data_IF_277225525644
#
_entry.id   IF_277225525644
#
_cell.length_a   1.000
_cell.length_b   1.000
_cell.length_c   1.000
_cell.angle_alpha   90.00
_cell.angle_beta   90.00
_cell.angle_gamma   90.00
#
_symmetry.space_group_name_H-M   'P 1'
#
loop_
_entity.id
_entity.type
_entity.pdbx_description
1 polymer ?
#
# COMPACT_ATOMS: atom_id res chain seq x y z
N UNK A 1 8.80 11.18 10.68
CA UNK A 1 7.84 9.92 10.86
C UNK A 1 7.96 9.22 9.80
N UNK A 2 8.58 7.98 10.31
CA UNK A 2 8.16 6.74 8.69
C UNK A 2 7.30 5.84 9.09
N UNK A 3 6.83 4.98 7.72
CA UNK A 3 5.87 4.01 8.10
C UNK A 3 6.50 3.28 6.76
N UNK A 4 6.11 1.77 6.81
CA UNK A 4 6.32 0.91 5.81
C UNK A 4 5.32 -0.23 5.72
N UNK A 5 4.57 -0.35 4.28
CA UNK A 5 3.60 -1.38 4.13
C UNK A 5 4.18 -2.49 3.10
N UNK A 6 4.08 -3.56 3.82
CA UNK A 6 4.70 -4.66 2.72
C UNK A 6 3.35 -5.48 2.21
N UNK A 7 3.58 -5.48 0.78
CA UNK A 7 1.92 -6.21 -0.20
C UNK A 7 2.28 -6.96 -0.80
N UNK A 8 1.79 -8.23 -0.20
CA UNK A 8 1.81 -9.96 -0.76
C UNK A 8 0.45 -10.15 -1.68
N UNK A 9 1.02 -10.13 -2.91
CA UNK A 9 -0.18 -11.07 -3.77
C UNK A 9 -0.18 -13.10 -3.81
N UNK A 10 -1.61 -12.91 -2.91
CA UNK A 10 -2.01 -14.03 -2.73
C UNK A 10 -2.97 -14.68 -3.72
N UNK A 11 -3.19 -14.37 -5.11
CA UNK A 11 -4.73 -13.97 -5.91
C UNK A 11 -4.33 -15.20 -6.57
N UNK A 12 -3.18 -15.68 -6.79
CA UNK A 12 -2.99 -17.26 -7.93
C UNK A 12 -2.77 -16.58 -9.29
N UNK A 13 -2.55 -15.08 -9.40
CA UNK A 13 -2.31 -14.46 -10.90
C UNK A 13 -1.18 -13.95 -10.80
N UNK A 14 -0.51 -13.02 -11.62
CA UNK A 14 0.02 -12.00 -11.88
C UNK A 14 -0.89 -10.52 -11.68
N UNK A 15 -0.42 -9.78 -10.27
CA UNK A 15 -0.91 -8.32 -10.16
C UNK A 15 0.39 -7.69 -11.30
N UNK A 16 -0.13 -6.01 -11.95
CA UNK A 16 0.44 -5.42 -11.82
C UNK A 16 0.42 -3.88 -11.50
N UNK A 17 1.16 -3.60 -11.14
CA UNK A 17 0.96 -1.86 -10.44
C UNK A 17 0.37 -1.40 -11.65
N UNK A 18 -0.40 -0.63 -11.48
CA UNK A 18 -1.29 0.57 -12.57
C UNK A 18 -0.85 1.91 -12.30
N UNK A 19 -1.12 2.01 -10.76
CA UNK A 19 -0.96 3.74 -10.56
C UNK A 19 0.26 3.88 -8.88
N UNK A 20 0.47 4.52 -8.90
CA UNK A 20 1.50 4.95 -7.07
C UNK A 20 1.91 5.83 -7.23
N UNK A 21 1.07 6.67 -5.97
CA UNK A 21 1.03 8.00 -5.26
C UNK A 21 1.58 7.69 -4.06
N UNK A 22 2.11 8.99 -3.44
CA UNK A 22 1.84 9.51 -2.33
C UNK A 22 0.46 10.17 -1.72
N UNK A 23 0.24 10.09 -0.63
CA UNK A 23 -1.25 10.71 -0.17
C UNK A 23 -0.50 12.17 0.91
N UNK A 24 0.84 12.11 1.16
CA UNK A 24 1.47 12.92 2.01
C UNK A 24 2.67 13.78 1.05
N UNK A 25 2.92 15.06 1.78
CA UNK A 25 4.50 15.29 1.27
C UNK A 25 5.72 14.87 1.90
N UNK A 26 6.31 13.61 1.46
CA UNK A 26 6.83 12.38 1.86
C UNK A 26 8.67 12.69 1.42
N UNK A 27 9.19 13.11 2.48
CA UNK A 27 10.63 13.55 2.20
C UNK A 27 11.09 12.11 1.68
N UNK A 28 10.93 10.97 1.94
CA UNK A 28 11.51 10.08 1.76
C UNK A 28 10.64 8.72 1.30
N UNK A 29 10.87 8.42 0.04
CA UNK A 29 9.65 7.55 -0.35
C UNK A 29 10.64 6.37 -1.34
N UNK A 30 10.26 5.22 -1.01
CA UNK A 30 10.42 4.01 -1.89
C UNK A 30 9.46 3.09 -1.89
N UNK A 31 8.75 2.92 -3.54
CA UNK A 31 7.98 2.07 -3.80
C UNK A 31 8.32 1.46 -4.72
N UNK A 32 7.89 0.50 -5.64
CA UNK A 32 7.50 -0.40 -7.13
C UNK A 32 6.94 0.43 -8.20
N UNK A 33 7.47 0.97 -9.07
CA UNK A 33 7.49 1.80 -10.30
C UNK A 33 5.89 1.47 -10.83
N UNK A 34 5.13 1.81 -11.55
CA UNK A 34 4.28 1.47 -12.36
C UNK A 34 4.50 0.56 -13.30
N UNK A 35 3.63 -0.29 -13.82
CA UNK A 35 4.63 -1.59 -14.55
C UNK A 35 4.94 -2.67 -13.50
N UNK A 36 5.57 -2.54 -12.28
CA UNK A 36 6.04 -3.86 -11.38
C UNK A 36 4.97 -4.68 -11.51
N UNK A 37 5.17 -5.80 -11.78
CA UNK A 37 4.29 -7.03 -11.94
C UNK A 37 5.00 -7.90 -10.58
N UNK A 38 3.79 -8.35 -9.75
CA UNK A 38 4.26 -9.10 -8.00
C UNK A 38 3.07 -10.07 -8.41
N UNK A 39 4.08 -11.34 -8.71
CA UNK A 39 3.82 -12.57 -8.94
C UNK A 39 3.23 -13.35 -7.56
N UNK A 40 2.01 -14.37 -8.04
CA UNK A 40 1.79 -15.19 -6.52
C UNK A 40 3.16 -15.46 -5.46
N UNK A 41 2.47 -14.50 -4.65
CA UNK A 41 3.39 -15.55 -3.19
C UNK A 41 4.38 -14.11 -2.89
N UNK A 42 4.76 -13.89 -3.95
CA UNK A 42 5.75 -12.52 -4.36
C UNK A 42 4.95 -11.18 -3.07
N UNK A 43 6.38 -10.35 -2.69
CA UNK A 43 5.66 -9.07 -1.76
C UNK A 43 6.54 -7.81 -2.63
N UNK A 44 5.96 -6.99 -2.65
CA UNK A 44 6.73 -5.55 -2.94
C UNK A 44 6.38 -4.60 -1.27
N UNK A 45 7.48 -4.20 -1.02
CA UNK A 45 7.10 -2.80 0.14
C UNK A 45 7.47 -1.18 -0.69
N UNK A 46 6.71 -0.95 0.25
CA UNK A 46 6.47 0.43 0.04
C UNK A 46 6.88 1.15 1.34
N UNK A 47 7.95 2.35 1.42
CA UNK A 47 8.41 2.90 2.28
C UNK A 47 8.39 4.32 2.42
N UNK A 48 7.84 4.86 3.88
CA UNK A 48 7.43 6.31 3.33
C UNK A 48 7.95 7.43 4.67
N UNK A 49 8.18 8.32 4.72
CA UNK A 49 9.33 9.06 5.70
C UNK A 49 9.00 10.53 4.93
N UNK A 50 9.04 10.87 6.41
CA UNK A 50 8.42 12.82 6.46
C UNK A 50 9.36 13.20 7.52
N UNK A 51 10.28 14.17 7.02
CA UNK A 51 11.49 14.89 7.88
C UNK A 51 10.16 15.61 8.74
N UNK A 52 9.85 15.29 10.21
CA UNK A 52 9.25 16.06 10.73
C UNK A 52 10.23 17.11 11.69
N UNK A 53 9.45 18.54 11.84
CA UNK A 53 10.35 19.17 12.62
C UNK A 53 9.23 20.00 13.62
N UNK A 54 9.53 20.45 14.91
CA UNK A 54 8.68 20.84 15.73
C UNK A 54 8.31 22.26 15.35
N UNK A 55 6.99 22.63 15.61
CA UNK A 55 5.82 21.59 15.27
C UNK A 55 5.08 21.24 14.97
N UNK A 56 5.79 20.76 13.29
CA UNK A 56 4.90 20.91 12.17
C UNK A 56 5.31 18.75 11.98
N UNK A 57 4.40 18.47 12.74
CA UNK A 57 4.29 16.94 12.26
C UNK A 57 3.33 16.55 11.35
N UNK A 58 4.34 15.50 10.21
CA UNK A 58 3.52 15.52 9.00
C UNK A 58 3.07 13.92 9.00
N UNK A 59 2.22 13.67 8.25
CA UNK A 59 1.90 12.47 7.97
C UNK A 59 1.96 11.88 7.11
N UNK A 60 2.11 10.15 6.87
CA UNK A 60 2.34 9.37 5.31
C UNK A 60 1.81 8.90 4.96
N UNK A 61 1.42 8.36 3.85
CA UNK A 61 0.74 7.38 3.25
C UNK A 61 0.91 7.42 1.17
N UNK A 62 0.47 6.23 0.94
CA UNK A 62 -0.08 6.10 -0.33
C UNK A 62 -1.35 5.74 -1.03
N UNK A 63 -1.37 5.67 -2.33
CA UNK A 63 -2.15 5.30 -3.05
C UNK A 63 -1.57 4.31 -4.04
N UNK A 64 -1.78 3.01 -3.99
CA UNK A 64 -1.62 1.92 -4.91
C UNK A 64 -2.86 1.51 -5.71
N UNK A 65 -2.46 1.45 -6.54
CA UNK A 65 -3.64 1.27 -8.12
C UNK A 65 -2.96 -0.75 -9.09
N UNK A 66 -3.90 -1.54 -9.01
CA UNK A 66 -2.85 -2.40 -10.00
C UNK A 66 -4.18 -3.18 -10.62
N UNK A 67 -3.77 -4.25 -11.47
CA UNK A 67 -4.54 -4.76 -12.60
C UNK A 67 -4.18 -6.79 -12.30
N UNK A 68 -5.04 -7.53 -11.73
CA UNK A 68 -4.78 -8.86 -12.15
C UNK A 68 -4.50 -9.43 -13.79
N UNK A 69 -3.76 -9.63 -14.17
CA UNK A 69 -3.33 -9.85 -15.60
C UNK A 69 -4.09 -11.16 -16.31
N UNK A 70 -4.81 -12.26 -15.12
CA UNK A 70 -5.36 -13.25 -15.73
C UNK A 70 -6.87 -12.52 -15.79
N UNK A 71 -7.13 -11.72 -14.86
CA UNK A 71 -8.86 -11.55 -14.88
C UNK A 71 -9.21 -9.95 -15.70
N UNK A 72 -8.52 -9.19 -15.88
CA UNK A 72 -7.95 -7.87 -15.67
C UNK A 72 -8.90 -6.96 -14.75
N UNK A 73 -9.08 -7.14 -13.94
CA UNK A 73 -9.89 -6.92 -13.03
C UNK A 73 -9.12 -5.55 -12.31
N UNK A 74 -9.73 -4.55 -11.77
CA UNK A 74 -8.27 -3.35 -11.06
C UNK A 74 -8.51 -3.72 -9.42
N UNK A 75 -7.91 -3.31 -9.26
CA UNK A 75 -8.30 -3.32 -7.34
C UNK A 75 -6.82 -2.02 -6.89
N UNK A 76 -6.89 -1.74 -5.71
CA UNK A 76 -5.98 -0.60 -4.88
C UNK A 76 -6.28 -1.13 -3.47
N UNK A 77 -5.47 -0.32 -3.08
CA UNK A 77 -5.03 0.14 -1.67
C UNK A 77 -5.02 1.56 -1.26
N UNK A 78 -5.25 1.94 -0.50
CA UNK A 78 -4.97 3.33 0.00
C UNK A 78 -4.96 3.43 1.56
N UNK A 79 -3.55 3.96 2.16
CA UNK A 79 -3.09 4.39 3.32
C UNK A 79 -2.90 5.23 3.41
N UNK A 80 -3.52 6.44 5.11
CA UNK A 80 -2.94 7.51 5.40
C UNK A 80 -2.67 7.28 7.06
N UNK A 81 -1.80 7.72 7.50
CA UNK A 81 -0.98 7.40 8.57
C UNK A 81 -0.85 9.02 9.05
N UNK A 82 -2.07 9.66 9.82
CA UNK A 82 -1.80 11.10 10.22
C UNK A 82 -0.83 10.73 11.00
N UNK A 83 -0.52 12.70 11.20
CA UNK A 83 0.64 12.58 12.04
C UNK A 83 0.19 12.69 13.42
N UNK A 84 -1.09 12.85 13.91
CA UNK A 84 -1.65 12.32 15.46
C UNK A 84 -3.40 12.25 14.56
N UNK A 85 -3.59 10.82 15.33
CA UNK A 85 -4.85 10.47 15.31
C UNK A 85 -4.71 8.46 14.87
N UNK A 86 -6.12 8.04 14.20
CA UNK A 86 -6.13 6.63 13.44
C UNK A 86 -5.39 6.84 12.34
N UNK A 87 -5.16 5.63 12.36
CA UNK A 87 -4.15 5.15 10.63
C UNK A 87 -5.35 5.02 9.72
N UNK A 88 -5.48 4.96 8.41
CA UNK A 88 -6.66 4.43 7.73
C UNK A 88 -6.99 3.72 6.54
N UNK A 89 -6.96 2.56 6.39
CA UNK A 89 -6.82 1.84 4.99
C UNK A 89 -8.30 2.22 4.36
N UNK A 90 -8.24 2.09 2.94
CA UNK A 90 -9.56 1.68 2.42
C UNK A 90 -9.21 1.07 0.74
N UNK A 91 -10.20 0.55 0.22
CA UNK A 91 -9.30 -0.77 -0.55
C UNK A 91 -10.62 -0.50 -1.90
N UNK A 92 -10.22 -1.25 -2.57
CA UNK A 92 -10.86 -1.20 -4.48
C UNK A 92 -11.33 -2.35 -4.57
N UNK A 93 -12.85 -2.95 -4.77
CA UNK A 93 -13.10 -3.79 -5.47
C UNK A 93 -13.14 -5.08 -4.43
N UNK A 94 -13.59 -4.12 -3.11
CA UNK A 94 -13.74 -5.79 -1.99
C UNK A 94 -14.72 -6.63 -2.62
N UNK A 95 -15.28 -6.36 -3.33
CA UNK A 95 -16.62 -7.33 -3.37
C UNK A 95 -15.89 -8.87 -4.44
N UNK A 96 -14.98 -8.48 -4.73
CA UNK A 96 -13.53 -9.51 -5.91
C UNK A 96 -12.36 -10.08 -4.98
N UNK A 97 -11.89 -8.50 -3.78
CA UNK A 97 -10.81 -9.52 -3.34
C UNK A 97 -10.75 -9.25 -2.08
N UNK A 98 -9.93 -9.92 -1.17
CA UNK A 98 -10.14 -9.76 0.26
C UNK A 98 -8.78 -8.79 0.53
N UNK A 99 -8.38 -8.03 1.31
CA UNK A 99 -7.61 -7.56 2.01
C UNK A 99 -6.71 -7.45 3.57
N UNK A 100 -6.38 -8.83 3.66
CA UNK A 100 -6.17 -9.18 5.12
C UNK A 100 -5.11 -7.92 5.33
N UNK A 101 -4.99 -7.36 6.65
CA UNK A 101 -4.15 -6.21 6.80
C UNK A 101 -3.74 -6.15 8.60
N UNK A 102 -2.60 -6.27 9.02
CA UNK A 102 -2.02 -6.62 9.83
C UNK A 102 -1.17 -5.35 10.19
N UNK A 103 -0.36 -5.32 11.61
CA UNK A 103 0.41 -4.14 12.08
C UNK A 103 1.15 -4.60 12.78
N UNK A 104 1.86 -5.27 12.13
CA UNK A 104 2.80 -5.92 13.11
C UNK A 104 4.13 -5.02 14.41
N UNK A 105 3.97 -3.59 13.67
CA UNK A 105 4.63 -2.82 14.82
C UNK A 105 4.13 -1.12 14.39
N UNK A 106 3.39 -0.32 15.29
CA UNK A 106 3.38 1.51 15.34
C UNK A 106 2.65 1.55 13.82
N UNK A 107 4.06 1.47 12.91
CA UNK A 107 3.60 2.08 11.75
C UNK A 107 4.40 0.99 10.69
N UNK A 108 4.42 -0.09 10.92
CA UNK A 108 4.47 -1.11 9.89
C UNK A 108 3.53 -2.21 9.64
N UNK A 109 3.08 -2.28 8.08
CA UNK A 109 1.94 -2.84 8.39
C UNK A 109 2.17 -4.05 6.99
N UNK A 110 1.59 -5.04 7.26
CA UNK A 110 1.38 -6.07 5.74
C UNK A 110 -0.43 -6.25 5.68
N UNK A 111 -0.05 -6.37 3.98
CA UNK A 111 -1.62 -6.32 3.58
C UNK A 111 -1.44 -7.49 2.47
N UNK A 112 -2.65 -8.66 2.33
CA UNK A 112 -2.86 -9.38 1.48
C UNK A 112 -3.43 -9.24 0.67
N UNK A 113 -2.84 -9.63 -0.46
CA UNK A 113 -4.32 -9.10 -1.72
C UNK A 113 -4.66 -10.72 -2.06
N UNK A 114 -5.69 -11.14 -1.51
CA UNK A 114 -6.14 -12.61 -2.28
C UNK A 114 -8.21 -12.68 -2.71
N UNK A 115 -8.08 -13.53 -3.66
CA UNK A 115 -9.30 -13.76 -4.00
C UNK A 115 -10.35 -14.19 -3.19
N UNK A 116 -11.61 -13.67 -3.23
CA UNK A 116 -12.63 -14.47 -2.58
C UNK A 116 -13.19 -15.57 -3.11
#
# INVERSE_FOLDING_TARGET
MGASCTITNNTGAVLVVTQISQVNDDATWSAPPVGTKIANGQSVQISMGNASAFPFVRGVGFNLGFIDLSSGIVGGIYLDIPAVGAHHFSYANQQIYNYPTSNPSGNTYNVGISLK
#
